data_IF_751334527672
#
_entry.id   IF_751334527672
#
_cell.length_a   1.000
_cell.length_b   1.000
_cell.length_c   1.000
_cell.angle_alpha   90.00
_cell.angle_beta   90.00
_cell.angle_gamma   90.00
#
_symmetry.space_group_name_H-M   'P 1'
#
loop_
_entity.id
_entity.type
_entity.pdbx_description
1 polymer ?
#
# COMPACT_ATOMS: atom_id res chain seq x y z
N UNK A 1 -6.01 -4.30 1.62
CA UNK A 1 -5.21 -5.47 1.60
C UNK A 1 -5.91 -6.77 1.08
N UNK A 2 -7.10 -6.46 0.62
CA UNK A 2 -7.70 -7.81 0.42
C UNK A 2 -8.67 -7.50 -1.06
N UNK A 3 -8.94 -8.48 -1.70
CA UNK A 3 -9.33 -8.72 -3.33
C UNK A 3 -10.44 -7.65 -3.74
N UNK A 4 -10.82 -6.96 -2.64
CA UNK A 4 -11.43 -5.49 -2.95
C UNK A 4 -11.26 -4.42 -3.40
N UNK A 5 -9.61 -4.62 -3.34
CA UNK A 5 -8.74 -3.42 -3.49
C UNK A 5 -8.33 -3.12 -4.83
N UNK A 6 -8.32 -4.55 -5.33
CA UNK A 6 -7.74 -4.48 -7.07
C UNK A 6 -8.27 -3.82 -8.02
N UNK A 7 -9.86 -3.30 -7.17
CA UNK A 7 -10.70 -2.52 -8.84
C UNK A 7 -10.05 -0.91 -8.28
N UNK A 8 -9.95 -0.26 -7.33
CA UNK A 8 -8.89 0.02 -6.62
C UNK A 8 -7.54 0.66 -7.44
N UNK A 9 -7.00 -0.27 -7.48
CA UNK A 9 -5.17 -0.48 -7.79
C UNK A 9 -5.42 -0.36 -9.41
N UNK A 10 -6.46 -0.59 -10.14
CA UNK A 10 -6.38 -0.56 -11.44
C UNK A 10 -6.52 1.09 -11.59
N UNK A 11 -7.31 1.63 -10.98
CA UNK A 11 -7.22 3.42 -11.02
C UNK A 11 -6.62 4.54 -10.49
N UNK A 12 -6.11 4.02 -9.64
CA UNK A 12 -4.73 5.37 -8.60
C UNK A 12 -4.20 5.28 -9.43
N UNK A 13 -3.05 6.24 -9.65
CA UNK A 13 -2.34 6.73 -10.45
C UNK A 13 -0.55 6.21 -9.36
N UNK A 14 -0.73 6.00 -8.44
CA UNK A 14 0.25 5.01 -7.68
C UNK A 14 -0.49 4.20 -6.57
N UNK A 15 -0.63 2.98 -6.53
CA UNK A 15 -1.34 1.68 -5.40
C UNK A 15 -0.44 1.15 -4.20
N UNK A 16 -0.46 1.26 -3.11
CA UNK A 16 0.32 0.74 -2.44
C UNK A 16 -0.23 -0.59 -1.76
N UNK A 17 0.46 -1.82 -1.33
CA UNK A 17 -0.47 -3.01 -0.51
C UNK A 17 0.46 -2.89 0.72
N UNK A 18 -0.11 -3.63 1.61
CA UNK A 18 0.52 -3.60 3.10
C UNK A 18 1.31 -5.31 2.78
N UNK A 19 2.41 -5.07 4.07
CA UNK A 19 3.02 -6.30 3.91
C UNK A 19 2.25 -7.47 4.31
N UNK A 20 1.61 -7.49 5.11
CA UNK A 20 0.46 -8.46 5.22
C UNK A 20 -1.03 -8.48 4.48
N UNK A 21 -1.13 -8.15 3.30
CA UNK A 21 -2.01 -7.99 2.23
C UNK A 21 -1.79 -9.50 1.39
N UNK A 22 -3.04 -9.67 0.97
CA UNK A 22 -3.09 -11.19 0.44
C UNK A 22 -1.66 -10.96 -1.23
N UNK A 23 -1.69 -11.93 -1.46
CA UNK A 23 -0.30 -12.44 -2.97
C UNK A 23 -1.03 -11.51 -3.82
N UNK A 24 -1.90 -11.75 -4.44
CA UNK A 24 -2.82 -11.37 -5.19
C UNK A 24 -2.50 -9.47 -5.15
N UNK A 25 -2.91 -8.99 -3.85
CA UNK A 25 -3.31 -7.86 -4.03
C UNK A 25 -1.87 -6.78 -3.82
N UNK A 26 -0.76 -7.51 -3.52
CA UNK A 26 1.27 -7.00 -3.09
C UNK A 26 1.56 -7.33 -4.81
N UNK A 27 1.33 -7.99 -5.44
CA UNK A 27 1.65 -8.51 -6.87
C UNK A 27 0.92 -7.32 -8.01
N UNK A 28 0.05 -6.77 -7.55
CA UNK A 28 -1.31 -5.59 -8.32
C UNK A 28 -0.37 -4.45 -7.76
N UNK A 29 0.17 -4.24 -6.53
CA UNK A 29 0.05 -2.55 -5.91
C UNK A 29 1.88 -2.31 -7.23
N UNK A 30 2.02 -0.63 -7.04
CA UNK A 30 2.84 0.09 -7.25
C UNK A 30 3.94 -0.10 -6.39
N UNK A 31 3.87 -0.11 -5.21
CA UNK A 31 4.64 -0.35 -3.79
C UNK A 31 4.04 -1.06 -2.81
N UNK A 32 4.75 -1.79 -1.84
CA UNK A 32 4.72 -2.52 -0.80
C UNK A 32 5.38 -2.15 0.42
N UNK A 33 4.37 -1.39 1.56
CA UNK A 33 4.94 -1.07 2.89
C UNK A 33 4.43 -2.17 3.97
N UNK A 34 5.20 -1.46 5.27
CA UNK A 34 5.30 -2.56 6.20
C UNK A 34 3.99 -3.41 6.91
N UNK A 35 3.59 -3.92 7.47
CA UNK A 35 2.18 -3.91 8.18
C UNK A 35 1.69 -3.47 8.71
N UNK A 36 0.34 -3.64 9.05
CA UNK A 36 -0.59 -2.66 9.53
C UNK A 36 -0.61 -2.53 11.23
N UNK A 37 -0.41 -3.27 11.54
CA UNK A 37 0.21 -3.59 12.92
C UNK A 37 1.44 -2.77 13.69
N UNK A 38 2.54 -2.28 12.42
CA UNK A 38 3.37 -1.22 12.75
C UNK A 38 3.10 -0.21 12.40
N UNK A 39 2.22 0.70 12.12
CA UNK A 39 2.07 1.79 11.81
C UNK A 39 2.47 2.07 10.66
N UNK A 40 2.86 1.29 9.50
CA UNK A 40 3.22 1.41 8.53
C UNK A 40 2.94 2.84 7.09
N UNK A 41 1.70 2.43 7.18
CA UNK A 41 0.99 3.54 6.53
C UNK A 41 1.15 5.11 7.08
N UNK A 42 1.36 5.26 8.56
CA UNK A 42 1.72 6.71 8.95
C UNK A 42 3.18 7.30 8.65
N UNK A 43 4.27 6.02 8.94
CA UNK A 43 5.58 5.79 8.28
C UNK A 43 5.54 6.36 6.79
N UNK A 44 5.00 6.42 6.24
CA UNK A 44 4.83 6.24 4.55
C UNK A 44 4.59 7.67 3.98
N UNK A 45 3.20 7.86 4.80
CA UNK A 45 3.02 9.42 4.75
C UNK A 45 3.80 10.53 5.51
N UNK A 46 4.10 9.92 6.08
CA UNK A 46 5.63 10.91 6.94
C UNK A 46 6.38 11.03 5.67
N UNK A 47 7.05 10.11 5.42
CA UNK A 47 8.21 10.00 4.26
C UNK A 47 8.07 10.96 3.32
N UNK A 48 6.52 10.39 2.23
CA UNK A 48 6.41 11.33 1.29
C UNK A 48 6.31 12.30 1.60
N UNK A 49 5.90 13.33 2.71
CA UNK A 49 5.29 14.38 3.14
C UNK A 49 6.31 15.12 3.58
N UNK A 50 7.45 14.52 4.43
CA UNK A 50 8.72 15.28 4.81
C UNK A 50 9.62 15.31 3.90
N UNK A 51 9.77 14.49 2.87
CA UNK A 51 10.49 14.83 2.11
C UNK A 51 10.74 15.83 0.93
N UNK A 52 9.85 16.63 1.03
CA UNK A 52 9.62 17.82 0.54
C UNK A 52 9.97 19.08 0.82
#
# INVERSE_FOLDING_TARGET
DYLNDLDMFKIAGHSIAMENALPEVKKSANEIIGNNTNGAVLQYLESIWLEK
#
